data_IF_179434060999
#
_entry.id   IF_179434060999
#
_cell.length_a   1.000
_cell.length_b   1.000
_cell.length_c   1.000
_cell.angle_alpha   90.00
_cell.angle_beta   90.00
_cell.angle_gamma   90.00
#
_symmetry.space_group_name_H-M   'P 1'
#
loop_
_entity.id
_entity.type
_entity.pdbx_description
1 polymer ?
#
# COMPACT_ATOMS: atom_id res chain seq x y z
N UNK A 1 -3.71 -9.20 -15.27
CA UNK A 1 -4.20 -10.26 -14.13
C UNK A 1 -4.58 -10.06 -13.11
N UNK A 2 -6.13 -10.50 -12.96
CA UNK A 2 -6.89 -9.98 -12.01
C UNK A 2 -6.71 -10.78 -10.75
N UNK A 3 -6.33 -9.47 -9.96
CA UNK A 3 -5.35 -10.04 -8.76
C UNK A 3 -6.78 -10.75 -7.92
N UNK A 4 -7.12 -11.95 -7.49
CA UNK A 4 -8.16 -12.21 -6.26
C UNK A 4 -8.22 -11.96 -5.55
N UNK A 5 -9.44 -11.51 -5.10
CA UNK A 5 -9.33 -11.08 -3.74
C UNK A 5 -10.40 -12.18 -2.02
N UNK A 6 -10.68 -12.89 -3.06
CA UNK A 6 -10.73 -14.24 -2.28
C UNK A 6 -10.18 -15.58 -2.65
N UNK A 7 -9.41 -15.95 -2.02
CA UNK A 7 -9.09 -17.41 -2.36
C UNK A 7 -10.09 -18.69 -1.35
N UNK A 8 -10.15 -19.97 -1.96
CA UNK A 8 -10.96 -21.07 -1.35
C UNK A 8 -9.61 -21.63 -0.97
N UNK A 9 -9.79 -22.02 0.44
CA UNK A 9 -8.77 -22.63 1.61
C UNK A 9 -9.04 -23.36 2.27
N UNK A 10 -8.77 -25.00 1.91
CA UNK A 10 -9.35 -26.23 2.94
C UNK A 10 -8.73 -26.14 4.49
N UNK A 11 -9.62 -25.84 5.43
CA UNK A 11 -9.85 -25.72 6.42
C UNK A 11 -9.92 -27.17 7.33
N UNK A 12 -9.72 -27.18 8.57
CA UNK A 12 -10.03 -28.14 9.69
C UNK A 12 -10.67 -27.52 10.61
N UNK A 13 -12.21 -28.00 10.67
CA UNK A 13 -13.31 -27.46 11.29
C UNK A 13 -13.23 -28.05 12.44
N UNK A 14 -13.25 -28.17 14.07
CA UNK A 14 -13.56 -28.94 14.96
C UNK A 14 -15.09 -28.44 15.19
N UNK A 15 -15.85 -29.75 15.48
CA UNK A 15 -17.02 -29.60 16.07
C UNK A 15 -17.19 -30.00 17.86
N UNK A 16 -16.63 -30.24 18.45
CA UNK A 16 -16.67 -30.08 19.42
C UNK A 16 -16.07 -32.07 19.81
N UNK A 17 -16.21 -32.65 18.95
CA UNK A 17 -15.78 -34.19 18.98
C UNK A 17 -14.72 -34.33 17.93
N UNK A 18 -14.96 -34.58 16.61
CA UNK A 18 -14.30 -34.68 15.64
C UNK A 18 -13.47 -33.95 14.58
N UNK A 19 -12.54 -33.62 14.12
CA UNK A 19 -12.14 -32.31 13.19
C UNK A 19 -12.39 -32.96 11.36
N UNK A 20 -12.70 -32.08 11.07
CA UNK A 20 -13.36 -32.67 9.71
C UNK A 20 -12.28 -31.77 8.76
N UNK A 21 -12.32 -31.64 7.15
CA UNK A 21 -11.66 -31.18 6.22
C UNK A 21 -12.86 -30.22 5.88
N UNK A 22 -12.94 -28.87 5.13
CA UNK A 22 -13.56 -28.46 4.33
C UNK A 22 -13.05 -27.72 3.75
N UNK A 23 -13.31 -27.07 2.67
CA UNK A 23 -13.08 -25.34 2.46
C UNK A 23 -13.96 -24.23 2.32
N UNK A 24 -13.68 -22.90 2.69
CA UNK A 24 -13.53 -22.08 3.62
C UNK A 24 -12.80 -20.67 2.30
N UNK A 25 -14.10 -19.68 2.47
CA UNK A 25 -13.60 -18.64 1.46
C UNK A 25 -12.57 -17.76 2.73
N UNK A 26 -11.42 -17.37 2.34
CA UNK A 26 -10.59 -16.42 3.12
C UNK A 26 -10.36 -15.32 2.08
N UNK A 27 -10.23 -13.62 2.49
CA UNK A 27 -9.57 -12.67 2.42
C UNK A 27 -8.16 -12.77 1.98
N UNK A 28 -8.09 -12.27 0.49
CA UNK A 28 -6.25 -12.11 0.29
C UNK A 28 -5.86 -11.07 0.58
N UNK A 29 -4.45 -10.98 1.11
CA UNK A 29 -4.03 -9.78 1.43
C UNK A 29 -2.49 -9.62 0.74
N UNK A 30 -2.37 -8.54 0.41
CA UNK A 30 -0.78 -8.11 -0.20
C UNK A 30 -0.42 -7.32 0.08
N UNK A 31 1.06 -6.83 0.38
CA UNK A 31 1.51 -5.38 0.56
C UNK A 31 1.00 -4.30 -0.31
N UNK A 32 1.21 -3.07 -0.19
CA UNK A 32 1.02 -2.21 -1.20
C UNK A 32 1.87 -1.12 -0.66
N UNK A 33 2.83 -0.53 -1.60
CA UNK A 33 3.96 0.87 -1.63
C UNK A 33 3.07 2.11 -1.67
N UNK A 34 3.29 3.04 -0.81
CA UNK A 34 2.45 4.27 -1.60
C UNK A 34 4.19 5.08 -1.81
N UNK A 35 4.04 5.43 -3.04
CA UNK A 35 5.16 6.68 -3.18
C UNK A 35 4.73 7.67 -3.37
N UNK A 36 5.00 8.81 -3.06
CA UNK A 36 4.83 10.37 -2.91
C UNK A 36 6.23 11.18 -3.69
N UNK A 37 5.35 11.49 -5.11
CA UNK A 37 6.17 12.26 -5.96
C UNK A 37 5.79 13.84 -5.48
N UNK A 38 6.87 14.79 -5.62
CA UNK A 38 6.53 16.14 -4.77
C UNK A 38 7.77 17.17 -5.38
N UNK A 39 7.39 18.57 -4.99
CA UNK A 39 8.54 19.30 -5.53
C UNK A 39 8.90 19.91 -6.95
N UNK A 40 9.23 20.98 -6.55
CA UNK A 40 9.53 21.84 -8.48
C UNK A 40 9.88 20.81 -9.51
N UNK A 41 9.22 21.49 -10.73
CA UNK A 41 9.20 20.45 -11.83
C UNK A 41 10.39 20.31 -12.16
N UNK A 42 11.47 21.07 -12.40
CA UNK A 42 12.67 20.88 -12.71
C UNK A 42 13.72 20.09 -11.53
N UNK A 43 12.85 19.99 -10.32
CA UNK A 43 13.67 18.84 -9.29
C UNK A 43 12.60 17.87 -8.55
N UNK A 44 11.99 17.07 -9.52
CA UNK A 44 10.93 16.24 -8.44
C UNK A 44 11.86 15.49 -7.46
N UNK A 45 10.97 15.42 -6.61
CA UNK A 45 11.67 14.34 -5.32
C UNK A 45 10.50 12.74 -5.75
N UNK A 46 11.05 12.10 -4.92
CA UNK A 46 9.99 10.84 -4.79
C UNK A 46 10.47 9.93 -3.43
N UNK A 47 9.38 10.36 -2.69
CA UNK A 47 9.54 9.12 -1.41
C UNK A 47 8.53 8.13 -1.01
N UNK A 48 9.21 6.75 -0.93
CA UNK A 48 8.58 5.93 -0.55
C UNK A 48 7.60 6.37 0.94
N UNK A 49 6.37 6.28 1.18
CA UNK A 49 5.65 6.98 2.50
C UNK A 49 4.77 6.15 3.20
N UNK A 50 4.59 4.97 2.44
CA UNK A 50 3.66 4.01 3.12
C UNK A 50 4.48 2.33 2.72
N UNK A 51 3.96 1.59 3.58
CA UNK A 51 3.63 0.20 3.56
C UNK A 51 2.59 -0.52 3.95
N UNK A 52 1.58 -0.42 3.32
CA UNK A 52 0.30 -1.10 3.64
C UNK A 52 -0.48 -2.59 3.53
N UNK A 53 -0.83 -3.38 4.18
CA UNK A 53 -1.45 -4.75 3.54
C UNK A 53 -2.99 -4.21 2.82
N UNK A 54 -3.34 -4.85 1.96
CA UNK A 54 -4.83 -4.71 1.52
C UNK A 54 -5.19 -5.61 0.65
N UNK A 55 -6.40 -5.96 1.06
CA UNK A 55 -7.53 -6.29 -0.47
C UNK A 55 -6.91 -6.07 -1.64
N UNK A 56 -6.09 -6.98 -2.70
CA UNK A 56 -6.25 -6.14 -4.23
C UNK A 56 -7.61 -5.34 -4.81
N UNK A 57 -6.95 -4.28 -5.64
CA UNK A 57 -7.42 -4.14 -6.54
C UNK A 57 -8.44 -2.72 -6.70
N UNK A 58 -8.12 -2.36 -5.61
CA UNK A 58 -8.64 -0.74 -5.18
C UNK A 58 -7.50 0.38 -4.57
N UNK A 59 -5.79 0.22 -5.21
CA UNK A 59 -4.99 0.91 -4.72
C UNK A 59 -4.96 2.11 -5.29
N UNK A 60 -5.25 2.57 -5.70
CA UNK A 60 -5.61 3.93 -6.49
C UNK A 60 -6.61 4.60 -5.44
N UNK A 61 -7.43 4.63 -5.17
CA UNK A 61 -8.52 4.97 -4.47
C UNK A 61 -8.00 5.20 -2.91
N UNK A 62 -7.31 3.81 -2.11
CA UNK A 62 -6.92 3.70 -1.81
C UNK A 62 -5.47 4.44 -1.03
N UNK A 63 -4.67 4.66 -1.82
CA UNK A 63 -3.27 5.53 -1.79
C UNK A 63 -3.99 7.25 -1.52
N UNK A 64 -5.18 7.58 -2.62
CA UNK A 64 -5.52 8.62 -2.54
C UNK A 64 -6.13 8.98 -1.19
N UNK A 65 -7.37 8.44 -0.56
CA UNK A 65 -7.59 8.23 0.52
C UNK A 65 -6.52 8.39 1.77
N UNK A 66 -5.84 7.21 1.71
CA UNK A 66 -4.92 7.25 2.47
C UNK A 66 -3.91 9.07 2.63
N UNK A 67 -3.70 9.26 1.51
CA UNK A 67 -2.93 10.44 1.66
C UNK A 67 -4.24 11.94 2.28
N UNK A 68 -5.31 11.75 2.31
CA UNK A 68 -6.62 12.71 2.75
C UNK A 68 -6.32 12.37 4.12
N UNK A 69 -6.40 10.95 4.35
CA UNK A 69 -6.65 11.00 6.26
C UNK A 69 -5.32 11.18 6.87
N UNK A 70 -3.99 11.33 5.98
CA UNK A 70 -3.05 11.41 7.08
C UNK A 70 -3.06 12.95 6.88
N UNK A 71 -3.56 13.86 6.17
CA UNK A 71 -3.47 15.15 6.00
C UNK A 71 -2.60 16.15 5.14
N UNK A 72 -1.81 14.66 3.92
CA UNK A 72 -0.65 15.20 3.24
C UNK A 72 -1.60 15.98 2.05
N UNK A 73 -2.93 15.71 1.47
CA UNK A 73 -3.22 16.22 0.30
C UNK A 73 -4.97 16.76 1.29
N UNK A 74 -5.61 17.91 0.52
CA UNK A 74 -6.43 18.40 1.06
C UNK A 74 -7.85 18.57 0.17
N UNK A 75 -7.52 17.98 -1.14
CA UNK A 75 -8.37 18.54 -2.12
C UNK A 75 -7.97 17.44 -3.16
N UNK A 76 -8.70 16.74 -4.45
CA UNK A 76 -8.28 15.99 -5.46
C UNK A 76 -7.37 16.75 -6.13
N UNK A 77 -7.57 18.24 -6.47
CA UNK A 77 -6.31 19.14 -7.61
C UNK A 77 -5.06 19.07 -6.65
N UNK A 78 -4.70 18.91 -5.41
CA UNK A 78 -3.09 18.50 -5.26
C UNK A 78 -2.73 17.43 -5.65
N UNK A 79 -3.02 16.16 -6.38
CA UNK A 79 -2.74 15.23 -7.07
C UNK A 79 -2.59 15.80 -8.31
N UNK A 80 -1.62 15.69 -8.90
CA UNK A 80 -1.52 15.78 -10.65
C UNK A 80 -1.98 14.23 -11.27
N UNK A 81 -1.24 13.42 -10.96
CA UNK A 81 -1.33 12.04 -11.10
C UNK A 81 -1.62 11.20 -10.14
N UNK A 82 -1.87 9.67 -10.34
CA UNK A 82 -1.63 8.45 -9.52
C UNK A 82 -1.80 7.36 -10.46
N UNK A 83 -1.22 6.76 -10.24
CA UNK A 83 -0.53 5.12 -11.45
C UNK A 83 0.30 4.12 -10.51
N UNK A 84 0.07 3.14 -11.05
CA UNK A 84 0.93 1.91 -10.75
C UNK A 84 2.43 1.86 -11.31
N UNK A 85 3.71 2.00 -10.31
CA UNK A 85 5.17 1.98 -10.71
C UNK A 85 4.79 0.79 -11.85
N UNK A 86 5.36 1.14 -12.99
CA UNK A 86 5.58 -0.13 -13.98
C UNK A 86 7.24 0.04 -14.15
N UNK A 87 8.18 0.15 -12.75
CA UNK A 87 9.63 0.54 -12.63
C UNK A 87 10.28 -0.74 -13.44
N UNK A 88 11.24 -0.73 -14.81
CA UNK A 88 11.53 -1.47 -15.75
C UNK A 88 12.55 -2.29 -15.15
N UNK A 89 12.79 -2.75 -13.90
CA UNK A 89 13.70 -3.06 -13.24
C UNK A 89 13.45 -3.81 -11.99
N UNK A 90 12.26 -3.37 -11.23
CA UNK A 90 11.57 -4.49 -10.13
C UNK A 90 11.11 -5.99 -11.29
N UNK A 91 11.67 -6.67 -11.22
CA UNK A 91 10.89 -8.32 -11.59
C UNK A 91 9.88 -9.09 -11.07
N UNK A 92 9.60 -8.40 -9.42
CA UNK A 92 8.27 -9.06 -9.27
C UNK A 92 6.89 -7.94 -8.64
N UNK A 93 6.21 -8.05 -9.11
CA UNK A 93 4.67 -7.27 -8.91
C UNK A 93 4.84 -5.71 -9.18
N UNK A 94 5.20 -4.88 -10.78
CA UNK A 94 4.87 -3.61 -10.67
C UNK A 94 3.25 -3.22 -10.18
N UNK A 95 2.95 -3.90 -9.90
CA UNK A 95 0.95 -3.74 -9.27
C UNK A 95 0.97 -3.05 -8.07
N UNK A 96 2.50 -3.09 -6.93
CA UNK A 96 1.79 -3.29 -5.30
C UNK A 96 2.23 -2.13 -5.03
N UNK A 97 2.96 -1.41 -5.92
CA UNK A 97 3.46 -0.08 -5.97
C UNK A 97 2.27 1.29 -6.93
N UNK A 98 2.00 2.20 -5.66
CA UNK A 98 1.41 3.42 -6.38
C UNK A 98 1.90 4.19 -5.95
N UNK A 99 1.99 4.80 -7.05
CA UNK A 99 2.91 6.67 -7.19
C UNK A 99 1.88 7.67 -7.19
N UNK A 100 1.52 8.13 -6.46
CA UNK A 100 0.94 9.38 -6.18
C UNK A 100 1.63 10.98 -6.48
N UNK A 101 1.72 11.39 -7.96
CA UNK A 101 2.57 12.57 -8.10
C UNK A 101 1.50 13.98 -7.52
N UNK A 102 2.27 14.46 -6.40
CA UNK A 102 1.55 16.25 -5.84
C UNK A 102 1.44 17.09 -7.31
N UNK A 103 1.17 17.89 -7.07
CA UNK A 103 1.34 19.79 -7.60
C UNK A 103 1.91 20.07 -7.36
N UNK A 104 3.01 21.22 -8.07
CA UNK A 104 4.53 21.88 -7.97
C UNK A 104 4.18 22.60 -6.68
N UNK A 105 3.18 23.23 -6.52
CA UNK A 105 3.10 23.69 -5.43
C UNK A 105 2.86 23.75 -4.13
N UNK A 106 2.75 22.15 -4.02
CA UNK A 106 2.64 21.31 -2.73
C UNK A 106 4.01 21.03 -1.96
N UNK A 107 4.44 21.56 -0.94
CA UNK A 107 5.63 21.15 0.07
C UNK A 107 5.24 20.08 1.07
N UNK A 108 5.14 18.68 0.68
CA UNK A 108 4.29 17.97 2.24
C UNK A 108 4.82 17.87 3.01
N UNK A 109 4.85 18.28 4.50
CA UNK A 109 5.44 18.10 5.81
C UNK A 109 6.35 16.78 6.04
N UNK A 110 6.96 16.42 5.46
CA UNK A 110 7.39 15.01 5.42
C UNK A 110 8.39 14.11 6.74
N UNK A 111 8.42 15.16 8.02
CA UNK A 111 8.54 15.08 9.47
C UNK A 111 7.22 14.26 10.35
N UNK A 112 5.83 14.93 9.73
CA UNK A 112 5.02 14.42 10.09
C UNK A 112 4.59 12.82 9.15
N UNK A 113 4.98 12.15 8.39
CA UNK A 113 4.98 11.02 7.83
C UNK A 113 6.21 10.23 8.18
N UNK A 114 7.28 10.56 8.83
CA UNK A 114 8.36 9.63 9.77
C UNK A 114 7.63 9.72 11.04
N UNK A 115 6.73 10.12 11.84
CA UNK A 115 6.00 10.24 13.04
C UNK A 115 4.80 9.00 13.08
N UNK A 116 4.06 9.64 12.30
CA UNK A 116 2.77 8.37 12.09
C UNK A 116 2.90 7.18 11.51
N UNK A 117 3.98 6.48 10.76
CA UNK A 117 4.51 5.22 10.12
C UNK A 117 4.52 4.36 11.32
N UNK A 118 5.43 4.16 12.29
CA UNK A 118 5.88 3.39 13.61
C UNK A 118 3.95 3.06 13.63
N UNK A 119 3.37 2.58 12.67
CA UNK A 119 1.96 1.97 13.20
C UNK A 119 2.77 0.47 13.73
N UNK A 120 2.12 -0.14 15.00
CA UNK A 120 2.54 -1.27 14.95
C UNK A 120 1.70 -2.05 15.01
N UNK A 121 1.83 -3.05 13.65
CA UNK A 121 1.35 -4.14 13.40
C UNK A 121 1.51 -5.47 14.07
N UNK A 122 0.53 -5.94 14.48
CA UNK A 122 0.99 -6.84 15.78
C UNK A 122 1.72 -8.38 14.59
N UNK A 123 2.56 -7.76 13.64
CA UNK A 123 3.00 -8.74 12.30
C UNK A 123 4.21 -8.16 12.24
N UNK A 124 4.95 -7.05 12.61
CA UNK A 124 5.87 -6.08 12.74
C UNK A 124 5.95 -6.20 11.21
N UNK A 125 5.32 -5.76 10.56
CA UNK A 125 5.68 -5.59 9.09
C UNK A 125 5.67 -3.79 8.72
N UNK A 126 4.34 -3.62 9.40
CA UNK A 126 3.88 -1.81 9.18
C UNK A 126 4.70 -1.40 10.42
N UNK A 127 5.62 -0.33 9.63
CA UNK A 127 6.87 0.25 10.29
C UNK A 127 8.10 0.58 9.22
N UNK A 128 7.87 -0.28 8.08
CA UNK A 128 9.19 -0.59 7.33
C UNK A 128 8.76 0.60 5.91
N UNK A 129 10.23 1.00 5.82
CA UNK A 129 10.25 2.19 4.65
C UNK A 129 9.86 1.88 2.81
N UNK A 130 10.11 0.29 2.80
CA UNK A 130 9.73 0.07 1.65
C UNK A 130 9.68 -1.63 1.69
N UNK A 131 9.07 -1.67 0.56
CA UNK A 131 8.56 -3.21 0.20
C UNK A 131 10.34 -4.40 0.13
N UNK A 132 11.50 -3.57 -0.20
CA UNK A 132 12.38 -4.58 -0.06
C UNK A 132 12.77 -4.62 1.69
N UNK A 133 12.84 -3.75 2.31
CA UNK A 133 12.89 -4.04 4.19
C UNK A 133 12.18 -4.74 4.59
N UNK A 134 11.31 -5.27 4.19
CA UNK A 134 10.27 -6.39 4.53
C UNK A 134 10.86 -7.90 4.34
N UNK A 135 11.87 -7.79 3.36
CA UNK A 135 12.15 -9.17 3.07
C UNK A 135 13.47 -9.79 3.66
N UNK A 136 14.17 -8.76 4.24
CA UNK A 136 15.31 -8.30 4.48
C UNK A 136 15.55 -8.98 5.76
#
# INVERSE_FOLDING_TARGET
>A
MRSEKVATVAIRRFDGTNFHTEDDLLVVEEPLEIRLGFGEPENRQQKSIAVTMRTPGNDLELAAGFLFGEGIINQKSDILSIDHCRDAGQQENPQNIVRVELTPNISPDLHQLERHFYTTSSCGICGKASIEAVRA
#
